data_IF_348393559562
#
_entry.id   IF_348393559562
#
_cell.length_a   1.000
_cell.length_b   1.000
_cell.length_c   1.000
_cell.angle_alpha   90.00
_cell.angle_beta   90.00
_cell.angle_gamma   90.00
#
_symmetry.space_group_name_H-M   'P 1'
#
loop_
_entity.id
_entity.type
_entity.pdbx_description
1 polymer ?
#
# COMPACT_ATOMS: atom_id res chain seq x y z
N UNK A 1 -7.36 3.41 22.51
CA UNK A 1 -6.27 4.71 22.89
C UNK A 1 -5.21 4.01 21.56
N UNK A 2 -5.37 4.91 20.42
CA UNK A 2 -3.88 4.44 19.63
C UNK A 2 -2.87 4.94 20.31
N UNK A 3 -2.07 3.67 20.77
CA UNK A 3 -0.88 3.90 21.73
C UNK A 3 0.71 4.92 21.07
N UNK A 4 1.23 5.83 21.42
CA UNK A 4 2.12 6.65 21.17
C UNK A 4 3.67 5.65 20.89
N UNK A 5 3.45 5.32 19.96
CA UNK A 5 4.26 5.72 18.55
C UNK A 5 5.83 5.43 18.61
N UNK A 6 6.56 4.43 19.97
CA UNK A 6 8.10 4.15 19.56
C UNK A 6 8.21 2.83 20.78
N UNK A 7 7.57 2.64 21.68
CA UNK A 7 8.22 1.30 22.12
C UNK A 7 7.21 -0.13 21.40
N UNK A 8 6.19 -0.09 20.87
CA UNK A 8 5.68 -1.24 20.46
C UNK A 8 6.37 -1.79 18.86
N UNK A 9 6.60 -0.79 17.86
CA UNK A 9 7.11 -1.18 17.01
C UNK A 9 8.52 -1.60 17.37
N UNK A 10 9.60 -1.79 18.07
CA UNK A 10 10.70 -1.92 18.45
C UNK A 10 10.44 -3.49 19.48
N UNK A 11 9.58 -3.74 19.90
CA UNK A 11 9.24 -4.86 20.51
C UNK A 11 8.16 -5.74 19.81
N UNK A 12 7.69 -5.27 18.74
CA UNK A 12 7.19 -6.23 17.82
C UNK A 12 8.75 -6.45 16.77
N UNK A 13 9.49 -5.73 15.92
CA UNK A 13 10.33 -6.21 15.07
C UNK A 13 11.20 -7.03 15.82
N UNK A 14 11.55 -7.18 17.10
CA UNK A 14 12.69 -7.90 18.32
C UNK A 14 11.44 -8.88 18.13
N UNK A 15 10.29 -9.39 19.03
CA UNK A 15 9.59 -10.54 19.06
C UNK A 15 9.43 -11.12 17.42
N UNK A 16 9.45 -10.63 16.31
CA UNK A 16 9.43 -11.37 15.10
C UNK A 16 10.67 -11.24 14.15
N UNK A 17 11.89 -10.79 14.66
CA UNK A 17 12.64 -11.33 14.36
C UNK A 17 13.60 -12.68 13.32
N UNK A 18 12.77 -13.15 14.00
CA UNK A 18 13.39 -14.59 13.41
C UNK A 18 12.22 -15.73 12.31
N UNK A 19 11.20 -13.84 12.13
CA UNK A 19 10.30 -14.16 10.35
C UNK A 19 10.81 -13.45 9.69
N UNK A 20 10.55 -13.85 8.01
CA UNK A 20 10.79 -13.29 6.99
C UNK A 20 10.32 -12.10 7.07
N UNK A 21 8.90 -11.74 7.86
CA UNK A 21 8.78 -10.73 7.73
C UNK A 21 9.14 -9.41 8.19
N UNK A 22 10.16 -9.19 8.82
CA UNK A 22 10.96 -8.44 8.84
C UNK A 22 12.76 -8.54 8.53
N UNK A 23 12.80 -9.47 7.53
CA UNK A 23 13.83 -9.40 7.18
C UNK A 23 14.11 -8.93 5.79
N UNK A 24 13.32 -7.76 5.35
CA UNK A 24 13.59 -7.15 4.30
C UNK A 24 13.69 -5.25 4.89
N UNK A 25 14.34 -5.27 4.98
CA UNK A 25 15.40 -4.10 4.87
C UNK A 25 14.43 -2.29 4.68
N UNK A 26 13.91 -2.58 3.64
CA UNK A 26 12.87 -2.03 2.84
C UNK A 26 11.15 -1.74 3.71
N UNK A 27 11.21 -2.80 4.19
CA UNK A 27 9.99 -3.13 4.88
C UNK A 27 9.53 -2.38 6.29
N UNK A 28 8.56 -1.45 6.15
CA UNK A 28 8.46 -0.26 7.25
C UNK A 28 7.08 -0.52 7.80
N UNK A 29 6.65 -0.15 9.25
CA UNK A 29 5.21 -0.62 9.57
C UNK A 29 4.48 0.75 9.38
N UNK A 30 3.31 0.41 8.68
CA UNK A 30 2.10 1.97 8.08
C UNK A 30 1.09 1.68 9.32
N UNK A 31 0.56 0.58 9.75
CA UNK A 31 -0.42 0.88 10.77
C UNK A 31 -0.14 -0.61 11.38
N UNK A 32 -0.96 -0.27 13.24
CA UNK A 32 -0.86 -1.74 14.03
C UNK A 32 -2.23 -1.27 15.15
N UNK A 33 -2.46 -2.74 15.35
CA UNK A 33 -3.54 -2.94 16.28
C UNK A 33 -4.21 -4.30 16.53
N UNK A 34 -4.96 -4.30 18.03
CA UNK A 34 -5.40 -5.41 18.40
C UNK A 34 -7.23 -5.38 17.58
N UNK A 35 -7.65 -6.62 17.17
CA UNK A 35 -8.40 -7.00 16.17
C UNK A 35 -9.06 -8.34 16.64
N UNK A 36 -10.12 -8.37 16.87
CA UNK A 36 -11.16 -10.13 17.02
C UNK A 36 -12.10 -10.89 15.80
N UNK A 37 -10.53 -11.73 15.56
CA UNK A 37 -11.29 -12.77 14.66
C UNK A 37 -12.26 -13.54 14.63
N UNK A 38 -13.65 -14.11 14.13
CA UNK A 38 -13.87 -14.85 14.25
C UNK A 38 -13.35 -16.33 13.39
N UNK A 39 -13.00 -17.50 14.61
CA UNK A 39 -12.21 -19.05 13.72
C UNK A 39 -14.06 -19.73 13.75
N UNK A 40 -13.50 -20.25 12.17
CA UNK A 40 -14.93 -20.61 11.96
C UNK A 40 -15.14 -22.14 12.45
N UNK A 41 -13.71 -22.84 12.22
CA UNK A 41 -13.35 -24.09 13.19
C UNK A 41 -13.66 -24.17 14.40
N UNK A 42 -13.25 -23.06 15.70
CA UNK A 42 -13.37 -23.27 16.81
C UNK A 42 -15.20 -22.44 17.12
N UNK A 43 -15.42 -22.15 15.95
CA UNK A 43 -17.10 -20.97 16.70
C UNK A 43 -16.20 -20.24 17.62
N UNK A 44 -15.26 -19.76 17.76
CA UNK A 44 -14.81 -18.89 18.71
C UNK A 44 -14.15 -17.63 18.22
N UNK A 45 -14.19 -16.04 18.97
CA UNK A 45 -13.87 -15.43 18.36
C UNK A 45 -12.54 -15.28 19.57
N UNK A 46 -10.83 -14.93 18.58
CA UNK A 46 -10.03 -15.00 19.31
C UNK A 46 -9.43 -13.41 19.45
N UNK A 47 -8.99 -12.85 19.73
CA UNK A 47 -8.19 -11.70 19.86
C UNK A 47 -6.29 -11.98 19.10
N UNK A 48 -6.53 -10.91 18.50
CA UNK A 48 -5.44 -11.37 16.82
C UNK A 48 -4.16 -9.74 17.70
N UNK A 49 -3.30 -9.21 16.76
CA UNK A 49 -2.64 -8.19 16.29
C UNK A 49 -3.01 -8.21 14.47
N UNK A 50 -3.14 -6.99 14.25
CA UNK A 50 -2.90 -6.94 12.60
C UNK A 50 -1.74 -5.65 12.37
N UNK A 51 -1.27 -6.07 11.48
CA UNK A 51 0.21 -5.23 10.88
C UNK A 51 -0.36 -4.89 9.76
N UNK A 52 -0.19 -3.62 9.21
CA UNK A 52 -0.10 -3.08 7.91
C UNK A 52 1.13 -2.85 8.15
N UNK A 53 1.89 -3.79 6.82
CA UNK A 53 3.21 -2.82 6.31
C UNK A 53 2.91 -2.54 4.77
N UNK A 54 4.22 -1.50 4.47
CA UNK A 54 4.39 -1.20 3.10
C UNK A 54 4.48 -2.44 1.93
N UNK A 55 4.24 -3.59 2.60
CA UNK A 55 3.93 -4.45 1.14
C UNK A 55 3.06 -5.79 1.30
N UNK A 56 2.98 -5.68 2.70
CA UNK A 56 2.23 -6.82 3.91
C UNK A 56 1.19 -6.56 4.61
N UNK A 57 -0.01 -7.35 4.71
CA UNK A 57 -0.55 -7.47 5.79
C UNK A 57 -0.81 -8.85 6.75
N UNK A 58 -0.67 -8.50 7.99
CA UNK A 58 -0.39 -9.82 8.73
C UNK A 58 -0.98 -10.04 10.08
N UNK A 59 -1.80 -11.12 10.19
CA UNK A 59 -2.52 -11.15 11.47
C UNK A 59 -2.37 -12.27 11.77
N UNK A 60 -1.92 -12.55 13.17
CA UNK A 60 -1.52 -13.42 14.60
C UNK A 60 -1.26 -13.15 15.32
N UNK A 61 -1.63 -14.28 16.25
CA UNK A 61 -1.89 -14.32 18.03
C UNK A 61 -0.23 -14.09 18.67
N UNK A 62 -0.60 -13.65 19.80
CA UNK A 62 0.41 -13.93 20.68
C UNK A 62 0.16 -14.87 21.85
N UNK A 63 1.06 -15.94 21.71
CA UNK A 63 1.14 -16.81 22.49
C UNK A 63 1.18 -16.36 24.31
N UNK A 64 0.69 -16.91 24.95
CA UNK A 64 0.98 -16.84 26.82
C UNK A 64 2.31 -16.31 27.43
N UNK A 65 3.51 -16.91 26.27
CA UNK A 65 4.59 -16.37 26.63
C UNK A 65 5.66 -15.06 26.17
N UNK A 66 4.32 -14.27 25.53
CA UNK A 66 5.07 -13.11 24.46
C UNK A 66 6.16 -13.54 23.58
N UNK A 67 6.48 -14.55 23.29
CA UNK A 67 7.61 -15.14 22.58
C UNK A 67 7.40 -15.82 21.38
N UNK A 68 6.27 -16.76 20.91
CA UNK A 68 5.72 -16.94 20.12
C UNK A 68 4.29 -16.97 19.33
N UNK A 69 4.72 -16.71 17.83
CA UNK A 69 3.72 -16.63 17.19
C UNK A 69 3.15 -18.03 16.96
N UNK A 70 1.63 -17.72 17.01
CA UNK A 70 0.89 -19.18 16.14
C UNK A 70 1.16 -18.97 14.61
N UNK A 71 0.92 -19.53 13.94
CA UNK A 71 0.90 -19.77 12.32
C UNK A 71 0.01 -18.21 11.78
N UNK A 72 1.31 -16.92 12.02
CA UNK A 72 0.94 -15.90 11.40
C UNK A 72 0.58 -15.66 9.88
N UNK A 73 -0.74 -15.23 9.65
CA UNK A 73 -1.62 -15.39 8.35
C UNK A 73 -1.02 -14.20 7.47
N UNK A 74 -0.29 -14.09 6.28
CA UNK A 74 0.46 -12.93 6.06
C UNK A 74 -0.14 -12.78 4.31
N UNK A 75 -0.78 -11.96 3.78
CA UNK A 75 -1.13 -11.67 2.64
C UNK A 75 -0.68 -10.39 2.02
N UNK A 76 -0.13 -10.70 0.78
CA UNK A 76 0.45 -9.78 0.03
C UNK A 76 -0.45 -8.55 -0.41
N UNK A 77 -0.38 -7.52 0.48
CA UNK A 77 -1.06 -6.21 0.50
C UNK A 77 -1.80 -5.79 -1.09
N UNK A 78 -1.23 -6.19 -2.18
CA UNK A 78 -2.00 -5.96 -3.58
C UNK A 78 -2.78 -6.61 -4.02
N UNK A 79 -2.63 -7.96 -2.90
CA UNK A 79 -4.17 -8.81 -3.35
C UNK A 79 -5.31 -8.88 -2.47
N UNK A 80 -4.87 -7.90 -1.50
CA UNK A 80 -5.66 -7.90 -0.62
C UNK A 80 -7.00 -6.94 -1.00
N UNK A 81 -8.21 -6.91 -0.29
CA UNK A 81 -9.56 -5.53 -0.56
C UNK A 81 -10.53 -6.04 0.83
N UNK A 82 -11.19 -5.34 1.42
CA UNK A 82 -11.36 -4.78 2.79
C UNK A 82 -12.89 -3.86 2.30
N UNK A 83 -14.07 -4.81 2.86
CA UNK A 83 -15.16 -3.69 2.70
C UNK A 83 -15.64 -3.78 4.49
N UNK A 84 -16.23 -2.70 4.66
CA UNK A 84 -17.29 -2.01 5.54
C UNK A 84 -18.38 -3.07 5.52
N UNK A 85 -18.61 -3.60 6.97
CA UNK A 85 -20.39 -4.18 6.89
C UNK A 85 -21.06 -3.37 7.60
N UNK A 86 -22.43 -2.59 6.39
CA UNK A 86 -23.13 -1.22 6.86
C UNK A 86 -24.16 -1.86 6.67
N UNK A 87 -24.36 -3.09 7.74
CA UNK A 87 -25.76 -3.51 7.99
C UNK A 87 -26.25 -2.04 9.65
N UNK A 88 -25.70 -1.56 9.53
CA UNK A 88 -26.09 -0.90 10.72
C UNK A 88 -25.47 0.59 10.64
N UNK A 89 -25.52 1.96 11.03
CA UNK A 89 -24.98 3.13 11.13
C UNK A 89 -23.90 3.29 11.62
N UNK A 90 -23.50 2.11 12.18
CA UNK A 90 -22.10 2.96 13.21
C UNK A 90 -21.62 0.65 13.12
N UNK A 91 -21.39 -0.61 12.42
CA UNK A 91 -21.10 -1.37 12.36
C UNK A 91 -19.08 -1.40 12.35
N UNK A 92 -18.98 -1.95 14.03
CA UNK A 92 -17.48 -2.23 14.04
C UNK A 92 -16.96 -3.39 13.36
N UNK A 93 -17.18 -3.83 12.02
CA UNK A 93 -16.96 -4.94 11.58
C UNK A 93 -16.62 -4.88 9.67
N UNK A 94 -15.45 -5.51 9.55
CA UNK A 94 -15.43 -5.68 7.91
C UNK A 94 -14.86 -6.89 8.05
N UNK A 95 -14.74 -7.18 6.55
CA UNK A 95 -14.31 -8.04 6.30
C UNK A 95 -12.68 -7.97 5.38
N UNK A 96 -12.18 -9.08 5.12
CA UNK A 96 -11.03 -9.18 4.50
C UNK A 96 -10.97 -10.10 3.48
N UNK A 97 -10.84 -9.93 2.49
CA UNK A 97 -10.76 -10.80 1.46
C UNK A 97 -9.72 -10.75 0.82
N UNK A 98 -9.45 -12.27 0.38
CA UNK A 98 -7.53 -11.78 -0.40
C UNK A 98 -7.67 -14.06 -0.55
N UNK A 99 -7.12 -13.89 -2.26
CA UNK A 99 -7.17 -15.13 -3.03
C UNK A 99 -8.78 -15.93 -2.66
N UNK A 100 -8.47 -17.07 -1.68
CA UNK A 100 -9.34 -17.86 -1.29
C UNK A 100 -9.38 -17.59 -0.20
N UNK A 101 -9.04 -16.82 0.99
CA UNK A 101 -9.61 -16.38 2.27
C UNK A 101 -10.67 -15.40 2.32
N UNK A 102 -11.06 -15.51 3.35
CA UNK A 102 -12.62 -14.64 3.52
C UNK A 102 -12.63 -14.16 4.81
N UNK A 103 -11.89 -13.23 5.95
CA UNK A 103 -11.71 -13.04 7.22
C UNK A 103 -12.96 -11.73 7.80
N UNK A 104 -14.00 -12.49 8.56
CA UNK A 104 -14.56 -11.33 9.41
C UNK A 104 -13.87 -10.87 10.39
N UNK A 105 -13.53 -9.39 10.38
CA UNK A 105 -13.00 -8.93 11.52
C UNK A 105 -13.83 -7.79 12.58
N UNK A 106 -13.59 -7.98 14.06
CA UNK A 106 -14.27 -6.85 14.88
C UNK A 106 -13.49 -5.91 15.20
N UNK A 107 -13.53 -4.98 15.75
CA UNK A 107 -13.07 -4.14 16.07
C UNK A 107 -13.73 -3.49 17.13
N UNK A 108 -13.05 -2.56 17.98
CA UNK A 108 -13.33 -2.11 18.91
C UNK A 108 -14.64 -1.32 19.04
N UNK A 109 -14.44 -0.19 18.41
CA UNK A 109 -15.91 0.83 17.57
C UNK A 109 -15.63 0.59 15.76
N UNK A 110 -16.37 1.16 15.50
CA UNK A 110 -17.11 1.88 14.28
C UNK A 110 -15.56 2.79 13.53
N UNK A 111 -15.52 3.37 14.29
CA UNK A 111 -14.02 4.45 13.70
C UNK A 111 -12.46 3.68 13.43
N UNK A 112 -12.93 2.13 14.33
CA UNK A 112 -11.34 1.60 14.12
C UNK A 112 -11.85 0.88 12.89
N UNK A 113 -12.76 0.50 12.45
CA UNK A 113 -13.37 -0.70 11.24
C UNK A 113 -13.38 0.64 10.19
N UNK A 114 -13.54 1.57 9.77
CA UNK A 114 -13.21 2.56 9.07
C UNK A 114 -11.63 3.23 8.84
N UNK A 115 -11.13 2.88 9.68
CA UNK A 115 -9.49 3.72 9.83
C UNK A 115 -8.86 2.27 9.26
N UNK A 116 -9.02 0.72 9.63
CA UNK A 116 -8.29 -0.38 9.21
C UNK A 116 -8.96 -0.34 7.66
N UNK A 117 -9.53 -0.05 6.90
CA UNK A 117 -10.40 -0.36 5.92
C UNK A 117 -10.09 0.62 4.97
N UNK A 118 -10.03 2.09 5.05
CA UNK A 118 -9.66 2.78 4.78
C UNK A 118 -7.83 2.81 4.31
N UNK A 119 -6.93 2.26 5.26
CA UNK A 119 -5.95 2.28 5.24
C UNK A 119 -5.36 1.12 4.53
N UNK A 120 -5.72 -0.06 4.53
CA UNK A 120 -5.61 -0.97 3.88
C UNK A 120 -5.93 -0.79 2.55
N UNK A 121 -7.62 -0.52 1.96
CA UNK A 121 -7.85 -0.22 0.42
C UNK A 121 -6.77 0.55 0.08
N UNK A 122 -6.25 1.83 0.58
CA UNK A 122 -5.90 3.06 -0.16
C UNK A 122 -4.68 2.44 -0.23
N UNK A 123 -3.47 1.72 0.46
CA UNK A 123 -2.11 1.14 0.73
C UNK A 123 -2.06 -0.31 -0.69
N UNK A 124 -3.03 -0.97 -0.67
CA UNK A 124 -3.47 -1.74 -2.09
C UNK A 124 -3.63 -0.64 -3.34
N UNK A 125 -4.08 0.17 -2.65
CA UNK A 125 -4.55 0.98 -4.37
C UNK A 125 -2.89 1.48 -4.83
N UNK A 126 -2.55 1.94 -3.55
CA UNK A 126 -1.01 2.89 -4.16
C UNK A 126 -0.05 1.76 -4.61
N UNK A 127 -0.09 0.35 -4.13
CA UNK A 127 0.85 -0.58 -4.55
C UNK A 127 0.45 -0.88 -6.55
N UNK A 128 -0.94 -1.21 -6.24
CA UNK A 128 -1.48 -1.46 -8.06
C UNK A 128 -1.14 -0.49 -8.93
N UNK A 129 -1.27 0.67 -8.24
CA UNK A 129 -0.75 1.94 -9.05
C UNK A 129 0.84 2.79 -9.10
N UNK A 130 2.13 1.60 -8.44
CA UNK A 130 3.15 1.61 -8.17
C UNK A 130 3.67 3.02 -8.21
N UNK A 131 2.73 3.57 -6.78
CA UNK A 131 2.95 4.90 -5.62
C UNK A 131 3.08 4.73 -4.34
N UNK A 132 3.93 5.35 -3.62
CA UNK A 132 4.62 4.89 -2.16
C UNK A 132 5.47 3.69 -1.74
N UNK A 133 5.59 2.62 -3.17
CA UNK A 133 6.38 1.40 -3.41
C UNK A 133 7.85 1.62 -3.96
N UNK A 134 9.16 1.29 -3.63
CA UNK A 134 10.23 0.28 -4.34
C UNK A 134 9.71 -0.62 -5.02
N UNK A 135 8.97 -0.66 -6.26
CA UNK A 135 8.79 -1.76 -6.89
C UNK A 135 9.90 -2.98 -7.13
N UNK A 136 9.78 -4.23 -6.87
CA UNK A 136 10.86 -5.21 -7.17
C UNK A 136 11.54 -4.74 -8.33
N UNK A 137 12.90 -4.79 -7.84
CA UNK A 137 14.11 -4.11 -8.96
C UNK A 137 13.31 -4.86 -10.45
N UNK A 138 13.00 -3.96 -11.43
CA UNK A 138 12.70 -4.64 -12.74
C UNK A 138 14.16 -5.09 -13.20
N UNK A 139 14.06 -6.20 -13.44
CA UNK A 139 15.60 -6.78 -13.71
C UNK A 139 16.08 -6.23 -15.33
N UNK A 140 16.72 -5.39 -15.50
CA UNK A 140 17.32 -4.90 -17.11
C UNK A 140 17.05 -6.36 -17.49
N UNK A 141 16.40 -5.70 -18.69
CA UNK A 141 16.70 -6.88 -19.79
C UNK A 141 17.63 -6.59 -20.78
N UNK A 142 18.54 -7.70 -20.96
CA UNK A 142 19.67 -7.31 -21.31
C UNK A 142 19.01 -7.45 -23.32
N UNK A 143 20.23 -6.72 -23.92
CA UNK A 143 19.66 -6.24 -25.02
C UNK A 143 19.64 -7.58 -26.52
N UNK A 144 20.70 -8.23 -25.86
CA UNK A 144 20.33 -9.55 -26.77
C UNK A 144 19.54 -10.17 -26.87
N UNK A 145 18.76 -10.24 -25.92
CA UNK A 145 17.39 -10.62 -25.43
C UNK A 145 16.27 -10.73 -26.28
N UNK A 146 16.08 -9.31 -26.67
CA UNK A 146 14.80 -8.74 -27.07
C UNK A 146 14.90 -8.09 -28.56
N UNK A 147 14.36 -9.21 -29.27
CA UNK A 147 14.36 -8.92 -30.54
C UNK A 147 12.88 -8.07 -31.67
N UNK A 148 12.41 -8.27 -30.48
CA UNK A 148 11.21 -7.41 -30.25
C UNK A 148 10.77 -6.31 -29.67
N UNK A 149 9.89 -4.55 -30.22
CA UNK A 149 9.78 -3.91 -28.96
C UNK A 149 8.92 -4.43 -27.49
N UNK A 150 8.85 -4.35 -26.51
CA UNK A 150 7.98 -5.39 -25.33
C UNK A 150 6.34 -4.32 -25.27
N UNK A 151 6.35 -3.51 -25.90
CA UNK A 151 4.90 -2.70 -26.11
C UNK A 151 4.38 -3.05 -27.22
N UNK A 152 4.78 -3.05 -28.23
CA UNK A 152 4.26 -2.55 -29.91
C UNK A 152 4.39 -4.11 -30.40
N UNK A 153 5.54 -5.08 -30.01
CA UNK A 153 5.98 -6.23 -31.10
C UNK A 153 6.73 -5.78 -32.23
N UNK A 154 6.95 -4.66 -32.56
CA UNK A 154 7.79 -4.04 -33.79
C UNK A 154 9.32 -4.73 -33.86
N UNK A 155 9.93 -5.45 -34.71
CA UNK A 155 10.92 -6.04 -34.88
C UNK A 155 12.04 -4.68 -34.21
N UNK A 156 13.17 -5.14 -33.82
CA UNK A 156 14.36 -4.13 -33.80
C UNK A 156 15.27 -4.51 -34.98
N UNK A 157 15.65 -3.28 -35.53
CA UNK A 157 16.43 -3.22 -36.62
C UNK A 157 17.75 -1.87 -36.28
N UNK A 158 18.61 -2.26 -37.66
CA UNK A 158 19.64 -0.40 -37.70
C UNK A 158 19.07 0.93 -37.50
N UNK A 159 17.81 0.54 -37.87
CA UNK A 159 17.02 1.73 -37.65
C UNK A 159 15.87 1.91 -36.66
N UNK A 160 15.45 1.05 -36.18
CA UNK A 160 14.46 1.00 -34.99
C UNK A 160 15.36 0.14 -33.76
N UNK A 161 15.95 1.37 -33.41
CA UNK A 161 16.73 0.79 -32.61
C UNK A 161 15.56 0.64 -31.19
N UNK A 162 16.96 -0.09 -30.15
CA UNK A 162 16.70 -0.69 -28.71
C UNK A 162 16.57 0.24 -27.88
N UNK A 163 15.55 0.67 -26.98
CA UNK A 163 16.03 1.65 -25.50
C UNK A 163 15.27 0.83 -24.66
N UNK A 164 15.71 1.16 -23.56
CA UNK A 164 15.08 1.35 -21.94
C UNK A 164 13.52 1.62 -21.58
N UNK A 165 12.79 1.41 -20.80
CA UNK A 165 12.19 1.96 -19.72
C UNK A 165 12.98 2.16 -18.77
N UNK A 166 13.25 3.24 -18.03
CA UNK A 166 14.21 3.15 -16.83
C UNK A 166 13.10 3.29 -15.64
N UNK A 167 11.80 3.23 -16.06
CA UNK A 167 10.69 2.76 -14.60
C UNK A 167 10.26 1.49 -14.70
N UNK A 168 10.37 0.84 -15.93
CA UNK A 168 9.85 -0.68 -15.90
C UNK A 168 10.79 -2.02 -16.51
N UNK A 169 11.96 -1.18 -17.23
CA UNK A 169 13.07 -2.35 -17.65
C UNK A 169 12.85 -2.55 -18.83
N UNK A 170 11.98 -2.94 -19.29
CA UNK A 170 11.48 -3.29 -20.64
C UNK A 170 12.12 -2.82 -21.43
N UNK A 171 12.65 -3.41 -22.96
CA UNK A 171 13.12 -3.00 -24.16
C UNK A 171 12.10 -2.50 -25.20
N UNK A 172 12.26 -1.35 -25.79
CA UNK A 172 11.26 -0.43 -26.67
C UNK A 172 11.55 0.45 -27.08
N UNK A 173 10.74 0.52 -28.35
CA UNK A 173 11.19 1.15 -29.57
C UNK A 173 11.06 2.75 -29.07
N UNK A 174 11.40 3.67 -29.77
CA UNK A 174 11.39 5.29 -30.06
C UNK A 174 10.27 5.47 -29.57
N UNK A 175 8.92 4.76 -30.61
CA UNK A 175 7.92 5.49 -30.93
C UNK A 175 7.17 5.26 -29.31
N UNK A 176 7.07 4.16 -29.06
CA UNK A 176 6.98 3.62 -27.45
C UNK A 176 7.44 4.06 -26.36
N UNK A 177 7.94 5.33 -26.44
CA UNK A 177 8.91 5.90 -25.58
C UNK A 177 9.34 7.17 -25.20
N UNK A 178 8.54 8.07 -26.34
CA UNK A 178 8.80 9.63 -26.30
C UNK A 178 8.46 10.19 -24.79
N UNK A 179 8.07 9.37 -24.08
CA UNK A 179 8.24 10.16 -22.93
C UNK A 179 9.30 10.53 -21.93
N UNK A 180 9.86 11.19 -20.81
CA UNK A 180 10.84 11.44 -20.03
C UNK A 180 9.85 11.78 -18.49
N UNK A 181 10.75 11.15 -17.46
CA UNK A 181 10.27 11.47 -16.02
C UNK A 181 11.55 11.16 -14.99
N UNK A 182 11.03 11.53 -14.09
CA UNK A 182 12.41 12.18 -12.99
C UNK A 182 11.58 10.48 -12.37
N UNK A 183 12.46 10.00 -11.90
CA UNK A 183 12.40 8.60 -11.30
C UNK A 183 13.50 8.27 -9.85
N UNK A 184 12.37 9.11 -8.59
CA UNK A 184 12.97 9.50 -7.52
C UNK A 184 14.02 8.31 -7.05
N UNK A 185 14.19 6.81 -7.49
CA UNK A 185 14.44 5.99 -6.89
C UNK A 185 15.66 5.82 -7.51
N UNK A 186 16.53 6.44 -8.79
CA UNK A 186 17.49 6.53 -9.80
C UNK A 186 18.08 7.72 -9.77
N UNK A 187 17.55 8.89 -10.11
CA UNK A 187 17.71 10.55 -9.81
C UNK A 187 16.82 11.08 -8.97
N UNK A 188 17.56 11.88 -8.67
CA UNK A 188 16.71 13.49 -7.92
C UNK A 188 16.04 14.14 -8.79
N UNK A 189 16.66 14.70 -10.17
CA UNK A 189 16.40 15.85 -11.09
C UNK A 189 16.44 15.36 -12.42
N UNK A 190 17.49 14.37 -12.84
CA UNK A 190 17.20 13.87 -14.47
C UNK A 190 15.71 13.25 -14.61
N UNK A 191 15.47 13.72 -15.62
CA UNK A 191 14.03 13.11 -16.47
C UNK A 191 14.93 12.29 -16.80
N UNK A 192 14.68 10.87 -16.99
CA UNK A 192 14.68 9.42 -17.66
C UNK A 192 13.55 9.05 -18.56
N UNK A 193 14.51 8.50 -19.85
CA UNK A 193 13.22 7.70 -20.73
C UNK A 193 12.26 6.81 -20.19
N UNK A 194 11.16 7.09 -20.54
CA UNK A 194 10.08 6.03 -19.64
C UNK A 194 9.30 5.74 -21.28
N UNK A 195 8.40 4.73 -20.85
CA UNK A 195 7.85 4.13 -22.13
C UNK A 195 6.37 4.33 -21.98
N UNK A 196 5.40 4.95 -22.86
CA UNK A 196 4.18 5.50 -22.92
C UNK A 196 3.41 5.20 -22.36
N UNK A 197 3.23 3.52 -21.71
CA UNK A 197 2.55 2.61 -20.72
C UNK A 197 2.93 3.46 -19.54
N UNK A 198 4.08 3.64 -18.79
CA UNK A 198 4.71 3.97 -17.76
C UNK A 198 4.34 5.52 -17.89
N UNK A 199 4.26 6.05 -18.79
CA UNK A 199 3.98 7.62 -19.01
C UNK A 199 2.24 8.08 -18.27
N UNK A 200 1.42 7.01 -19.18
CA UNK A 200 -0.20 7.32 -18.88
C UNK A 200 -0.57 7.26 -17.69
N UNK A 201 0.48 5.85 -16.94
CA UNK A 201 0.32 5.22 -15.90
C UNK A 201 0.34 6.37 -14.79
N UNK A 202 1.05 7.38 -14.93
CA UNK A 202 1.86 8.29 -14.44
C UNK A 202 0.75 9.43 -14.23
N UNK A 203 0.67 9.99 -15.72
CA UNK A 203 -0.51 11.05 -15.58
C UNK A 203 -1.57 10.70 -15.19
N UNK A 204 -2.70 9.45 -15.29
CA UNK A 204 -3.99 9.27 -14.47
C UNK A 204 -3.61 9.18 -13.08
N UNK A 205 -2.41 8.54 -12.66
CA UNK A 205 -1.88 8.85 -11.07
C UNK A 205 -2.26 10.15 -10.63
N UNK A 206 -1.35 11.15 -11.32
CA UNK A 206 -1.51 12.32 -10.48
C UNK A 206 -2.99 13.20 -10.57
N UNK A 207 -3.31 12.44 -11.90
CA UNK A 207 -4.88 12.79 -11.76
C UNK A 207 -6.21 12.73 -10.31
N UNK A 208 -5.66 11.00 -10.29
CA UNK A 208 -6.26 10.66 -9.49
C UNK A 208 -5.91 10.96 -7.78
N UNK A 209 -4.60 10.92 -7.62
CA UNK A 209 -4.40 12.04 -6.30
C UNK A 209 -4.95 13.20 -6.18
N UNK A 210 -4.89 14.17 -7.00
CA UNK A 210 -5.79 15.55 -7.15
C UNK A 210 -7.49 14.90 -6.41
N UNK A 211 -7.88 14.42 -7.41
CA UNK A 211 -9.08 13.82 -7.45
C UNK A 211 -9.42 13.57 -5.64
N UNK A 212 -8.65 12.54 -5.78
CA UNK A 212 -8.85 12.14 -4.23
C UNK A 212 -8.57 13.26 -3.10
N UNK A 213 -7.43 14.09 -2.86
CA UNK A 213 -7.38 15.31 -2.08
C UNK A 213 -8.49 16.23 -2.11
N UNK A 214 -9.24 16.57 -3.53
CA UNK A 214 -9.94 17.68 -3.64
C UNK A 214 -11.63 16.87 -2.87
N UNK A 215 -11.65 15.46 -2.98
CA UNK A 215 -12.55 14.52 -2.14
C UNK A 215 -12.09 14.87 -0.89
N UNK A 216 -11.11 14.64 -0.12
CA UNK A 216 -10.91 14.94 1.63
C UNK A 216 -11.07 16.24 1.68
N UNK A 217 -10.74 17.21 1.08
CA UNK A 217 -11.07 18.33 1.56
C UNK A 217 -12.38 18.55 1.64
N UNK A 218 -13.46 17.98 1.03
CA UNK A 218 -14.49 18.52 1.30
C UNK A 218 -15.75 17.82 2.09
N UNK A 219 -15.05 16.32 2.28
CA UNK A 219 -15.22 15.84 3.35
C UNK A 219 -15.03 16.27 4.97
N UNK A 220 -13.58 17.15 4.69
CA UNK A 220 -13.05 17.58 6.33
C UNK A 220 -13.79 18.69 6.21
N UNK A 221 -14.17 19.74 4.95
CA UNK A 221 -15.10 20.90 5.50
C UNK A 221 -16.65 20.69 5.53
N UNK A 222 -17.23 19.22 5.43
CA UNK A 222 -18.30 18.92 6.14
C UNK A 222 -18.12 18.31 7.44
N UNK A 223 -17.51 17.80 8.11
CA UNK A 223 -17.11 17.01 9.44
C UNK A 223 -17.18 17.75 10.44
N UNK A 224 -16.40 19.41 10.12
CA UNK A 224 -16.89 20.52 11.10
C UNK A 224 -18.05 20.62 11.82
N UNK A 225 -18.95 20.21 10.99
CA UNK A 225 -20.31 20.10 11.56
C UNK A 225 -20.71 19.02 12.36
N UNK A 226 -19.60 18.10 12.45
CA UNK A 226 -20.01 16.94 13.56
C UNK A 226 -19.07 16.62 14.23
N UNK A 227 -18.58 17.34 15.56
CA UNK A 227 -17.37 16.66 15.98
C UNK A 227 -18.21 15.82 17.37
N UNK A 228 -17.79 14.45 17.19
CA UNK A 228 -17.90 13.95 18.83
C UNK A 228 -16.59 14.72 19.36
N UNK A 229 -16.61 15.16 20.90
CA UNK A 229 -15.76 15.58 21.60
C UNK A 229 -14.54 14.81 21.93
N UNK A 230 -13.37 14.25 21.00
CA UNK A 230 -12.20 13.84 21.78
C UNK A 230 -11.40 14.51 20.57
N UNK A 231 -9.89 14.61 21.21
CA UNK A 231 -8.39 15.24 20.59
C UNK A 231 -8.22 14.84 19.04
N UNK A 232 -8.67 14.15 18.60
CA UNK A 232 -7.87 13.28 17.57
C UNK A 232 -8.02 14.12 15.93
N UNK A 233 -8.45 15.72 16.25
CA UNK A 233 -8.66 16.59 14.74
C UNK A 233 -7.06 16.40 13.90
N UNK A 234 -6.22 16.07 15.11
CA UNK A 234 -4.41 16.59 14.88
C UNK A 234 -4.36 15.44 13.69
N UNK A 235 -4.66 14.04 13.81
CA UNK A 235 -4.02 13.00 13.38
C UNK A 235 -4.82 12.55 11.60
N UNK A 236 -5.62 13.63 11.61
CA UNK A 236 -6.68 13.59 9.91
C UNK A 236 -5.63 14.80 9.18
N UNK A 237 -5.35 15.92 10.42
CA UNK A 237 -4.50 17.05 9.75
C UNK A 237 -2.97 16.20 9.61
N UNK A 238 -2.64 15.77 10.23
CA UNK A 238 -1.04 14.75 10.14
C UNK A 238 -1.33 13.67 8.93
N UNK A 239 -1.92 13.07 8.04
CA UNK A 239 -2.29 12.31 7.49
C UNK A 239 -2.52 12.88 5.99
N UNK A 240 -3.40 14.19 6.06
CA UNK A 240 -3.04 15.58 4.67
C UNK A 240 -1.85 15.78 4.78
N UNK A 241 -1.22 16.39 5.47
CA UNK A 241 -0.15 16.88 5.56
C UNK A 241 0.91 15.94 4.84
N UNK A 242 1.45 15.06 5.13
CA UNK A 242 2.51 13.68 4.80
C UNK A 242 2.01 13.24 3.34
N UNK A 243 0.55 13.10 3.27
CA UNK A 243 0.32 13.03 1.77
C UNK A 243 0.57 14.57 0.93
N UNK A 244 0.16 15.54 0.82
CA UNK A 244 0.46 17.00 0.21
C UNK A 244 2.04 16.98 0.85
N UNK A 245 2.89 16.57 1.55
CA UNK A 245 4.87 16.09 1.46
C UNK A 245 4.40 15.19 0.12
N UNK A 246 4.20 14.21 0.29
CA UNK A 246 4.09 13.40 -0.86
C UNK A 246 4.19 13.22 -2.27
N UNK A 247 2.90 14.59 -2.37
CA UNK A 247 2.53 14.68 -3.56
C UNK A 247 3.49 16.33 -4.23
N UNK A 248 3.95 16.60 -3.40
CA UNK A 248 4.74 18.26 -3.56
C UNK A 248 6.10 17.77 -3.90
N UNK A 249 6.56 16.66 -3.67
CA UNK A 249 7.65 16.08 -4.07
C UNK A 249 7.79 15.47 -5.05
N UNK A 250 6.57 14.56 -5.59
CA UNK A 250 6.88 13.75 -6.96
C UNK A 250 5.91 14.75 -8.23
N UNK A 251 6.12 15.87 -7.84
CA UNK A 251 5.79 16.78 -9.35
C UNK A 251 7.22 17.49 -9.43
#
# INVERSE_FOLDING_TARGET
MIDNGNNDYTTLKSTLKNTDIFQDEKRYLIAQGIINVFDQKQKSITSNHLILLNDLLVIFNIAENNQTFSNPKIFDIEKVSVELFVDSLESNVFQITCLNENIIIFTMCYVEAVRWCRSINLRSKLIKLNLGIPTKKTEWIPDNNAVWCMTCQSSFTVINRRHHCRKCGFVVCDECSKHRAIIKRISVDQKLRICNKCYTKKVNHVKLLKDINQCLQKIISTDLSVTCSTTETENINSLSVSLCETVSTEL
#
